data_IF_625813562129
#
_entry.id   IF_625813562129
#
_cell.length_a   1.000
_cell.length_b   1.000
_cell.length_c   1.000
_cell.angle_alpha   90.00
_cell.angle_beta   90.00
_cell.angle_gamma   90.00
#
_symmetry.space_group_name_H-M   'P 1'
#
loop_
_entity.id
_entity.type
_entity.pdbx_description
1 polymer ?
#
# COMPACT_ATOMS: atom_id res chain seq x y z
N UNK A 1 -23.39 -0.25 -9.52
CA UNK A 1 -22.70 0.67 -9.84
C UNK A 1 -21.77 0.49 -10.71
N UNK A 2 -21.60 1.33 -11.89
CA UNK A 2 -20.94 1.02 -13.03
C UNK A 2 -20.03 1.01 -13.01
N UNK A 3 -18.80 0.37 -13.49
CA UNK A 3 -17.42 0.41 -13.46
C UNK A 3 -17.49 1.60 -14.05
N UNK A 4 -17.84 2.26 -15.45
CA UNK A 4 -17.66 3.32 -15.66
C UNK A 4 -18.01 4.52 -15.20
N UNK A 5 -18.90 4.70 -14.36
CA UNK A 5 -18.99 5.62 -13.84
C UNK A 5 -18.07 5.52 -12.87
N UNK A 6 -17.37 4.80 -12.21
CA UNK A 6 -16.12 5.10 -11.39
C UNK A 6 -14.80 5.33 -11.88
N UNK A 7 -14.94 4.78 -13.34
CA UNK A 7 -13.71 5.86 -14.09
C UNK A 7 -13.77 6.79 -14.33
N UNK A 8 -15.13 7.28 -14.66
CA UNK A 8 -15.48 9.08 -14.71
C UNK A 8 -14.99 9.16 -13.49
N UNK A 9 -15.34 9.04 -12.21
CA UNK A 9 -15.44 9.77 -11.35
C UNK A 9 -13.84 9.82 -10.83
N UNK A 10 -13.21 9.09 -10.72
CA UNK A 10 -12.03 9.18 -10.16
C UNK A 10 -10.68 9.47 -11.49
N UNK A 11 -11.64 9.94 -12.98
CA UNK A 11 -10.67 10.09 -14.15
C UNK A 11 -10.07 11.49 -13.75
N UNK A 12 -10.20 12.50 -13.08
CA UNK A 12 -10.09 13.64 -12.80
C UNK A 12 -8.61 13.85 -11.92
N UNK A 13 -8.83 13.17 -10.47
CA UNK A 13 -7.73 13.04 -9.87
C UNK A 13 -6.53 12.21 -10.33
N UNK A 14 -6.87 10.86 -11.21
CA UNK A 14 -5.72 10.30 -11.99
C UNK A 14 -4.72 11.36 -13.29
N UNK A 15 -5.90 12.04 -13.99
CA UNK A 15 -4.83 13.10 -14.38
C UNK A 15 -4.16 14.26 -13.55
N UNK A 16 -4.84 14.51 -12.52
CA UNK A 16 -3.83 15.16 -11.41
C UNK A 16 -2.90 14.66 -11.06
N UNK A 17 -2.73 13.73 -10.66
CA UNK A 17 -1.55 12.87 -10.44
C UNK A 17 -0.53 12.53 -11.38
N UNK A 18 -0.90 11.75 -12.39
CA UNK A 18 -0.53 12.03 -13.79
C UNK A 18 0.35 13.30 -14.16
N UNK A 19 0.17 14.53 -14.07
CA UNK A 19 0.65 15.70 -14.53
C UNK A 19 1.36 15.99 -13.23
N UNK A 20 1.19 15.57 -12.16
CA UNK A 20 2.07 16.20 -10.68
C UNK A 20 2.82 16.43 -10.92
N UNK A 21 3.44 18.57 -10.52
CA UNK A 21 5.08 18.61 -10.43
C UNK A 21 6.02 17.89 -10.04
N UNK A 22 5.79 17.07 -9.08
CA UNK A 22 6.70 16.17 -8.37
C UNK A 22 7.71 15.69 -9.46
N UNK A 23 7.37 14.97 -10.60
CA UNK A 23 7.79 14.38 -12.07
C UNK A 23 9.11 15.43 -12.72
N UNK A 24 8.72 16.86 -12.44
CA UNK A 24 9.39 17.53 -13.30
C UNK A 24 10.46 17.97 -12.23
N UNK A 25 10.32 17.64 -10.89
CA UNK A 25 11.29 18.28 -9.92
C UNK A 25 12.54 17.28 -9.29
N UNK A 26 12.55 16.16 -9.73
CA UNK A 26 13.24 14.49 -9.09
C UNK A 26 14.09 15.00 -10.70
N UNK A 27 15.34 16.03 -10.16
CA UNK A 27 16.57 15.95 -11.01
C UNK A 27 17.56 15.49 -10.86
N UNK A 28 18.25 15.36 -10.18
CA UNK A 28 19.01 14.69 -9.49
C UNK A 28 19.19 13.49 -8.43
N UNK A 29 20.33 12.80 -7.89
CA UNK A 29 20.02 11.83 -7.25
C UNK A 29 19.33 12.09 -5.76
N UNK A 30 19.85 13.17 -4.63
CA UNK A 30 18.98 13.55 -3.99
C UNK A 30 17.71 13.77 -3.69
N UNK A 31 17.18 13.96 -4.67
CA UNK A 31 15.72 14.59 -4.94
C UNK A 31 15.23 13.08 -5.22
N UNK A 32 15.90 12.13 -5.74
CA UNK A 32 15.51 10.56 -5.42
C UNK A 32 15.55 9.90 -4.04
N UNK A 33 16.51 10.48 -3.80
CA UNK A 33 16.76 9.77 -2.15
C UNK A 33 15.50 10.53 -1.00
N UNK A 34 14.93 11.88 -1.55
CA UNK A 34 14.42 12.48 -0.52
C UNK A 34 12.94 11.81 -1.18
N UNK A 35 13.09 11.68 -1.84
CA UNK A 35 11.38 11.02 -2.66
C UNK A 35 11.15 9.73 -1.79
N UNK A 36 11.70 8.92 -2.29
CA UNK A 36 11.55 7.63 -1.93
C UNK A 36 11.90 7.38 -0.30
N UNK A 37 12.53 8.18 0.83
CA UNK A 37 12.78 8.25 2.33
C UNK A 37 10.73 8.09 2.30
N UNK A 38 10.17 9.19 1.48
CA UNK A 38 9.01 10.02 1.96
C UNK A 38 7.94 8.75 1.23
N UNK A 39 8.40 8.32 0.57
CA UNK A 39 7.05 7.21 -0.55
C UNK A 39 7.32 5.96 0.15
N UNK A 40 8.06 5.44 0.86
CA UNK A 40 8.53 3.91 1.81
C UNK A 40 6.79 4.04 2.58
N UNK A 41 6.44 5.09 3.12
CA UNK A 41 5.29 4.83 3.90
C UNK A 41 4.05 4.32 3.29
N UNK A 42 3.80 5.22 1.61
CA UNK A 42 2.82 4.62 0.33
C UNK A 42 2.96 2.96 0.03
N UNK A 43 4.24 3.19 0.31
CA UNK A 43 4.80 1.35 -0.04
C UNK A 43 4.31 0.37 0.87
N UNK A 44 5.18 0.93 2.10
CA UNK A 44 3.81 -0.15 3.29
C UNK A 44 2.14 0.03 3.19
N UNK A 45 1.95 1.20 3.08
CA UNK A 45 0.51 1.52 3.28
C UNK A 45 -0.53 0.24 2.40
N UNK A 46 0.43 0.59 1.39
CA UNK A 46 -0.65 -0.52 0.31
C UNK A 46 -0.61 -2.10 0.60
N UNK A 47 1.03 -2.47 1.06
CA UNK A 47 1.08 -3.38 1.26
C UNK A 47 -0.55 -4.27 2.79
N UNK A 48 -0.42 -2.74 3.61
CA UNK A 48 -1.30 -3.40 5.03
C UNK A 48 -2.93 -2.84 4.09
N UNK A 49 -3.54 -2.28 2.97
CA UNK A 49 -4.56 -2.20 2.95
C UNK A 49 -4.78 -3.78 1.48
N UNK A 50 -4.08 -4.05 1.48
CA UNK A 50 -3.97 -5.60 0.17
C UNK A 50 -4.17 -6.70 1.05
N UNK A 51 -3.78 -6.38 2.36
CA UNK A 51 -3.65 -7.62 3.42
C UNK A 51 -5.43 -7.38 4.37
N UNK A 52 -5.69 -5.80 4.17
CA UNK A 52 -7.04 -6.02 4.43
C UNK A 52 -8.13 -6.47 3.77
N UNK A 53 -7.75 -5.84 2.19
CA UNK A 53 -8.83 -7.01 1.29
C UNK A 53 -8.60 -8.23 0.72
N UNK A 54 -7.56 -8.66 1.37
CA UNK A 54 -7.38 -10.29 1.01
C UNK A 54 -7.94 -11.23 2.67
N UNK A 55 -8.19 -10.75 3.64
CA UNK A 55 -8.81 -10.99 4.97
C UNK A 55 -10.24 -10.36 4.65
N UNK A 56 -11.00 -10.12 3.99
CA UNK A 56 -12.60 -9.69 4.00
C UNK A 56 -12.90 -10.34 2.36
N UNK A 57 -12.24 -10.47 1.43
CA UNK A 57 -12.32 -11.09 0.09
C UNK A 57 -12.35 -12.05 -0.51
N UNK A 58 -11.60 -13.12 0.18
CA UNK A 58 -10.81 -14.27 0.23
C UNK A 58 -11.53 -15.16 1.50
N UNK A 59 -10.65 -16.57 1.90
CA UNK A 59 -10.96 -17.01 2.63
C UNK A 59 -9.40 -16.97 3.48
N UNK A 60 -9.27 -16.81 4.40
CA UNK A 60 -7.91 -16.58 5.63
C UNK A 60 -7.72 -17.48 6.91
N UNK A 61 -9.02 -18.17 6.73
CA UNK A 61 -9.53 -18.73 8.15
C UNK A 61 -9.65 -20.18 8.08
N UNK A 62 -9.38 -20.68 9.11
CA UNK A 62 -9.89 -22.67 9.36
C UNK A 62 -11.07 -22.39 10.30
N UNK A 63 -11.24 -23.47 10.33
CA UNK A 63 -11.34 -24.78 8.90
C UNK A 63 -11.89 -23.65 7.53
N UNK A 64 -11.33 -24.12 6.62
CA UNK A 64 -11.50 -23.54 5.20
C UNK A 64 -12.76 -23.77 4.27
N UNK A 65 -13.32 -22.27 3.91
CA UNK A 65 -14.80 -22.54 3.06
C UNK A 65 -14.18 -21.87 2.22
N UNK A 66 -15.36 -22.27 0.57
CA UNK A 66 -15.57 -21.53 -0.76
C UNK A 66 -15.61 -20.12 -0.36
N UNK A 67 -15.13 -19.44 -0.84
CA UNK A 67 -15.29 -17.70 -1.02
C UNK A 67 -16.41 -17.66 -2.30
N UNK A 68 -17.80 -16.60 -1.96
CA UNK A 68 -18.76 -16.88 -2.89
C UNK A 68 -18.98 -16.11 -4.48
N UNK A 69 -17.11 -15.53 -4.24
CA UNK A 69 -16.88 -14.52 -5.23
C UNK A 69 -15.25 -14.97 -5.69
N UNK A 70 -15.35 -16.08 -6.37
CA UNK A 70 -14.00 -16.87 -6.66
C UNK A 70 -13.22 -15.71 -8.02
N UNK A 71 -14.11 -14.95 -8.47
CA UNK A 71 -13.51 -14.32 -9.27
C UNK A 71 -12.30 -13.25 -8.11
N UNK A 72 -12.98 -12.67 -7.71
CA UNK A 72 -12.30 -11.49 -7.16
C UNK A 72 -11.51 -12.15 -5.41
N UNK A 73 -11.33 -13.58 -5.27
CA UNK A 73 -10.81 -13.86 -4.40
C UNK A 73 -9.38 -14.18 -5.84
N UNK A 74 -9.72 -15.13 -6.65
CA UNK A 74 -8.19 -14.85 -7.60
C UNK A 74 -7.78 -13.58 -7.61
N UNK A 75 -8.31 -12.52 -8.19
CA UNK A 75 -7.49 -11.22 -8.57
C UNK A 75 -6.91 -11.10 -6.87
N UNK A 76 -7.56 -10.85 -5.83
CA UNK A 76 -7.02 -10.71 -4.91
C UNK A 76 -5.86 -11.61 -4.34
N UNK A 77 -5.76 -12.35 -4.74
CA UNK A 77 -4.77 -13.48 -4.44
C UNK A 77 -3.00 -13.41 -5.03
N UNK A 78 -3.68 -13.50 -6.81
CA UNK A 78 -3.03 -13.06 -7.64
C UNK A 78 -1.80 -11.78 -7.45
N UNK A 79 -2.86 -10.48 -6.97
CA UNK A 79 -2.00 -9.43 -6.33
C UNK A 79 -0.92 -9.28 -5.03
N UNK A 80 -1.51 -10.36 -4.58
CA UNK A 80 -0.92 -10.89 -3.14
C UNK A 80 0.43 -11.76 -3.40
N UNK A 81 0.18 -12.45 -4.31
CA UNK A 81 1.09 -13.34 -5.09
C UNK A 81 2.63 -12.21 -5.18
N UNK A 82 2.12 -11.74 -6.00
CA UNK A 82 3.52 -10.58 -6.91
C UNK A 82 3.92 -9.48 -5.64
N UNK A 83 2.83 -8.95 -4.94
CA UNK A 83 3.55 -8.13 -3.75
C UNK A 83 4.34 -8.64 -2.65
N UNK A 84 4.20 -9.95 -2.32
CA UNK A 84 4.57 -10.39 -1.08
C UNK A 84 5.91 -11.16 -1.43
N UNK A 85 5.60 -11.66 -2.96
CA UNK A 85 6.95 -12.35 -3.10
C UNK A 85 7.16 -13.05 -4.50
N UNK A 86 7.24 -11.57 -4.62
CA UNK A 86 8.38 -11.81 -6.21
C UNK A 86 9.96 -11.83 -6.21
N UNK A 87 10.12 -11.94 -7.91
CA UNK A 87 11.85 -12.24 -7.69
C UNK A 87 12.52 -10.72 -7.77
N UNK A 88 13.35 -10.49 -6.93
CA UNK A 88 14.68 -9.79 -7.09
C UNK A 88 15.46 -10.28 -8.51
N UNK A 89 16.49 -9.23 -8.74
CA UNK A 89 17.34 -9.38 -9.85
C UNK A 89 18.25 -10.85 -9.65
N UNK A 90 18.52 -11.48 -8.18
CA UNK A 90 19.11 -12.23 -8.16
C UNK A 90 18.40 -13.73 -8.21
N UNK A 91 17.44 -13.65 -8.29
CA UNK A 91 16.01 -14.61 -8.75
C UNK A 91 15.90 -15.05 -7.32
N UNK A 92 15.75 -14.12 -6.22
CA UNK A 92 15.49 -14.49 -4.54
C UNK A 92 14.51 -13.93 -4.13
N UNK A 93 12.89 -14.37 -3.87
CA UNK A 93 11.65 -14.31 -3.66
C UNK A 93 11.50 -13.26 -2.50
N UNK A 94 10.91 -11.81 -2.49
CA UNK A 94 11.39 -10.87 -1.47
C UNK A 94 10.10 -10.23 -2.18
N UNK A 95 9.02 -9.25 -0.80
CA UNK A 95 8.02 -8.36 -1.22
C UNK A 95 8.07 -6.87 -1.80
N UNK A 96 7.58 -6.19 -2.97
CA UNK A 96 7.48 -5.45 -2.78
C UNK A 96 8.29 -4.57 -2.27
N UNK A 97 8.12 -4.14 -0.83
CA UNK A 97 8.12 -3.84 0.05
C UNK A 97 10.16 -3.69 0.32
N UNK A 98 10.45 -5.19 0.00
CA UNK A 98 11.84 -5.23 0.42
C UNK A 98 12.63 -5.27 -0.82
N UNK A 99 12.13 -4.70 -1.63
CA UNK A 99 12.93 -4.35 -3.21
C UNK A 99 12.70 -3.20 -2.90
N UNK A 100 12.04 -1.99 -2.78
CA UNK A 100 11.90 -1.21 -2.38
C UNK A 100 13.24 -0.56 -1.34
N UNK A 101 13.16 -1.24 -0.59
CA UNK A 101 14.56 -1.29 0.36
C UNK A 101 15.62 -1.13 -0.10
N UNK A 102 15.65 -2.39 -1.07
CA UNK A 102 17.04 -2.64 -1.64
C UNK A 102 17.37 -1.23 -2.68
N UNK A 103 16.53 -0.94 -3.60
CA UNK A 103 16.34 0.13 -4.49
C UNK A 103 16.82 1.34 -3.90
N UNK A 104 16.05 1.60 -2.40
CA UNK A 104 17.02 2.69 -1.66
C UNK A 104 17.90 2.83 -0.87
N UNK A 105 18.98 1.54 -0.85
CA UNK A 105 20.15 1.64 -0.59
C UNK A 105 21.12 1.69 -1.32
N UNK A 106 20.79 1.46 -2.88
CA UNK A 106 21.58 1.00 -3.77
C UNK A 106 21.40 2.64 -4.22
N UNK A 107 20.61 3.53 -4.47
CA UNK A 107 20.64 4.89 -4.54
C UNK A 107 21.00 5.64 -3.64
N UNK A 108 21.63 5.24 -2.43
CA UNK A 108 22.46 5.48 -1.26
C UNK A 108 21.44 6.52 -0.06
N UNK A 109 19.43 6.07 -0.39
CA UNK A 109 19.04 6.77 0.71
C UNK A 109 18.59 6.77 2.04
N UNK A 110 18.39 6.95 2.97
CA UNK A 110 18.09 6.58 4.30
C UNK A 110 17.35 5.51 4.29
N UNK A 111 17.05 3.90 4.85
CA UNK A 111 16.07 3.29 5.55
C UNK A 111 16.01 2.82 6.35
N UNK A 112 16.65 3.61 7.63
CA UNK A 112 16.98 2.97 9.29
C UNK A 112 15.77 4.01 9.86
N UNK A 113 15.08 5.50 9.82
CA UNK A 113 14.52 5.47 9.65
C UNK A 113 12.91 5.66 9.97
N UNK A 114 12.79 4.95 8.59
CA UNK A 114 11.36 4.43 7.82
C UNK A 114 11.20 3.06 8.27
N UNK A 115 12.52 1.87 8.05
CA UNK A 115 12.14 0.58 8.77
C UNK A 115 11.65 1.14 10.54
N UNK A 116 12.58 1.71 10.87
CA UNK A 116 11.96 1.40 12.31
C UNK A 116 10.63 2.21 13.18
N UNK A 117 10.34 3.49 12.27
CA UNK A 117 9.18 3.60 12.60
C UNK A 117 7.51 2.80 11.70
N UNK A 118 8.20 2.23 10.90
CA UNK A 118 7.27 0.92 10.54
C UNK A 118 7.41 -0.01 11.43
N UNK A 119 8.38 -0.53 12.19
CA UNK A 119 8.51 -1.33 12.91
C UNK A 119 7.72 -1.28 14.26
N UNK A 120 7.73 -0.23 14.56
CA UNK A 120 6.95 0.59 16.30
C UNK A 120 5.64 0.94 15.69
N UNK A 121 4.74 1.00 14.58
CA UNK A 121 3.47 0.81 13.71
C UNK A 121 3.08 -0.87 13.79
N UNK A 122 3.85 -1.50 13.68
CA UNK A 122 3.43 -2.93 13.27
C UNK A 122 3.02 -3.50 15.14
N UNK A 123 4.40 -3.06 15.57
CA UNK A 123 3.99 -3.42 17.23
C UNK A 123 3.42 -2.73 17.93
N UNK A 124 2.72 -1.77 17.77
CA UNK A 124 1.91 -1.33 18.25
C UNK A 124 0.33 -1.93 18.46
N UNK A 125 0.11 -1.75 19.92
CA UNK A 125 -1.52 -1.57 19.89
C UNK A 125 -2.42 -1.11 19.40
N UNK A 126 -2.15 0.44 18.90
CA UNK A 126 -3.71 1.58 18.92
C UNK A 126 -2.46 2.31 17.08
N UNK A 127 -2.64 1.67 16.10
CA UNK A 127 -1.77 1.99 15.54
C UNK A 127 -2.26 3.60 14.96
N UNK A 128 -3.55 4.09 15.42
CA UNK A 128 -3.71 5.96 15.14
C UNK A 128 -2.99 6.65 16.19
N UNK A 129 -2.56 6.14 17.55
CA UNK A 129 -1.52 6.95 17.99
C UNK A 129 -0.03 6.98 18.04
N UNK A 130 0.24 5.78 17.18
CA UNK A 130 1.21 5.18 16.96
C UNK A 130 1.98 6.59 15.91
N UNK A 131 0.68 6.17 14.49
CA UNK A 131 1.44 7.28 13.25
C UNK A 131 1.01 9.20 13.94
N UNK A 132 0.41 9.03 14.61
CA UNK A 132 0.48 10.51 15.68
C UNK A 132 1.55 10.87 16.43
N UNK A 133 2.38 10.04 16.88
CA UNK A 133 3.53 10.23 17.37
C UNK A 133 4.87 10.43 16.32
N UNK A 134 4.51 9.70 15.20
CA UNK A 134 6.01 9.64 14.30
C UNK A 134 6.39 11.14 14.08
N UNK A 135 7.65 11.05 13.72
CA UNK A 135 8.31 12.72 13.30
C UNK A 135 8.55 12.42 11.68
N UNK A 136 7.08 12.71 11.37
CA UNK A 136 7.10 12.37 9.37
C UNK A 136 6.19 13.66 9.42
N UNK A 137 6.23 13.84 8.00
CA UNK A 137 5.84 14.94 7.26
C UNK A 137 3.75 14.60 7.54
N UNK A 138 3.37 16.03 7.82
CA UNK A 138 1.87 16.05 8.33
C UNK A 138 1.37 15.50 7.27
N UNK A 139 1.49 15.46 6.37
CA UNK A 139 0.68 14.49 4.77
C UNK A 139 1.13 13.51 5.15
N UNK A 140 2.09 12.33 5.01
CA UNK A 140 1.92 11.23 5.56
C UNK A 140 1.36 10.99 6.57
N UNK A 141 1.08 11.68 7.34
CA UNK A 141 0.57 10.70 9.02
C UNK A 141 -1.15 10.81 8.38
N UNK A 142 -1.25 11.71 7.81
CA UNK A 142 -3.23 12.09 7.28
C UNK A 142 -3.10 11.25 6.09
N UNK A 143 -2.41 10.58 5.58
CA UNK A 143 -2.42 9.76 4.45
C UNK A 143 -2.91 8.10 5.14
N UNK A 144 -1.43 7.31 5.71
CA UNK A 144 -1.72 6.39 6.62
C UNK A 144 -2.84 6.39 7.22
N UNK A 145 -3.64 7.38 8.47
CA UNK A 145 -4.43 7.51 8.57
C UNK A 145 -5.95 7.04 8.04
N UNK A 146 -5.93 7.90 6.72
CA UNK A 146 -6.93 7.59 6.09
C UNK A 146 -7.00 5.73 5.61
N UNK A 147 -5.88 5.32 5.19
CA UNK A 147 -5.90 4.06 5.19
C UNK A 147 -6.37 2.83 5.99
N UNK A 148 -5.88 3.24 6.93
CA UNK A 148 -5.98 2.20 8.40
C UNK A 148 -7.57 2.98 8.93
N UNK A 149 -8.06 3.89 8.56
CA UNK A 149 -9.83 4.22 9.03
C UNK A 149 -10.30 3.36 7.90
N UNK A 150 -10.04 3.63 6.77
CA UNK A 150 -10.80 3.04 5.82
C UNK A 150 -10.98 1.67 5.84
N UNK A 151 -10.02 0.50 6.43
CA UNK A 151 -9.80 -0.72 6.70
C UNK A 151 -10.15 -1.28 8.10
N UNK A 152 -10.40 -0.49 9.23
CA UNK A 152 -10.61 -0.74 10.03
C UNK A 152 -12.20 -0.52 10.70
N UNK A 153 -13.04 0.64 9.47
CA UNK A 153 -14.61 1.02 9.36
C UNK A 153 -15.36 -0.29 8.62
N UNK A 154 -14.39 -0.27 7.70
CA UNK A 154 -14.74 -1.10 6.56
C UNK A 154 -14.70 -2.68 7.27
N UNK A 155 -16.11 -3.18 7.84
CA UNK A 155 -16.50 -4.48 7.40
C UNK A 155 -17.39 -3.82 5.98
N UNK A 156 -16.10 -4.30 5.44
CA UNK A 156 -16.01 -3.34 4.02
C UNK A 156 -17.56 -4.69 3.24
N UNK A 157 -18.45 -4.05 3.82
CA UNK A 157 -19.47 -4.51 2.47
C UNK A 157 -19.07 -3.58 1.11
N UNK A 158 -18.23 -3.77 0.70
CA UNK A 158 -18.16 -3.71 -0.89
C UNK A 158 -19.53 -3.94 -1.23
N UNK A 159 -20.32 -2.47 -1.88
CA UNK A 159 -21.82 -3.22 -2.33
C UNK A 159 -21.65 -4.15 -3.39
N UNK A 160 -22.45 -5.01 -3.64
CA UNK A 160 -22.40 -6.14 -4.24
C UNK A 160 -22.16 -5.79 -5.63
N UNK A 161 -20.80 -4.89 -5.96
CA UNK A 161 -20.82 -3.79 -7.23
C UNK A 161 -19.71 -4.72 -8.03
N UNK A 162 -19.04 -5.97 -7.47
CA UNK A 162 -18.00 -6.89 -8.04
C UNK A 162 -18.67 -8.15 -8.21
N UNK A 163 -20.08 -8.03 -8.64
CA UNK A 163 -20.99 -9.27 -8.97
C UNK A 163 -22.10 -8.94 -10.35
N UNK A 164 -21.04 -8.01 -10.89
CA UNK A 164 -21.12 -8.56 -12.38
C UNK A 164 -20.56 -8.59 -13.11
#
# INVERSE_FOLDING_TARGET
MNIDYIQEKIKPHRDELLNHSLYSKILKIEDLQLFTENHIYAVWDFMSLLKALQINLTCTKTPWGPNKNSQTAYLINEIVLAEETDLNQKGERKSHYELYLEAMKDIGASIDKPTNLISEMINSKDIFKSIESLEIHKNIKEFLKFTFDAVSYTHLTLPTILLV
#
